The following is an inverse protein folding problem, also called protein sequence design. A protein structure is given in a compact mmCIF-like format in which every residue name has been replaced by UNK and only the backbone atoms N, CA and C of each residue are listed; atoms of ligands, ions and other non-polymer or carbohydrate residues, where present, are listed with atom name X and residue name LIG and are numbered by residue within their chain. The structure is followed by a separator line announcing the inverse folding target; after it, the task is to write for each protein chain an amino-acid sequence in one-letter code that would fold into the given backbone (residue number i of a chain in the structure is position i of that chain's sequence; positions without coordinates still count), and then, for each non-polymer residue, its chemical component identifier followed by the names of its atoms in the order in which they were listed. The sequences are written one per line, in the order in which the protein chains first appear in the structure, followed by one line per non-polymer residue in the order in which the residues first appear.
data_IF_276294757320
#
_entry.id   IF_276294757320
#
_cell.length_a   1.000
_cell.length_b   1.000
_cell.length_c   1.000
_cell.angle_alpha   90.00
_cell.angle_beta   90.00
_cell.angle_gamma   90.00
#
_symmetry.space_group_name_H-M   'P 1'
#
loop_
_entity.id
_entity.type
_entity.pdbx_description
1 polymer ?
#
# COMPACT_ATOMS: atom_id res chain seq x y z
N UNK A 1 -10.82 31.25 -3.01
CA UNK A 1 -10.49 30.27 -1.92
C UNK A 1 -8.59 29.71 -2.23
N UNK A 2 -7.96 29.58 -1.70
CA UNK A 2 -6.42 28.58 -1.53
C UNK A 2 -6.11 27.83 -1.81
N UNK A 3 -5.97 27.48 -3.29
CA UNK A 3 -5.82 25.87 -3.30
C UNK A 3 -4.64 24.93 -2.33
N UNK A 4 -5.82 24.19 -2.18
CA UNK A 4 -4.50 23.08 -1.16
C UNK A 4 -3.56 22.51 -2.20
N UNK A 5 -2.29 22.79 -1.52
CA UNK A 5 -1.04 22.31 -1.98
C UNK A 5 -0.34 21.00 -1.90
N UNK A 6 -0.07 20.20 -2.32
CA UNK A 6 0.54 18.76 -1.70
C UNK A 6 1.64 18.72 -2.42
N UNK A 7 2.59 17.95 -1.43
CA UNK A 7 3.99 17.69 -1.80
C UNK A 7 3.82 16.18 -2.10
N UNK A 8 4.75 15.50 -3.18
CA UNK A 8 4.32 14.16 -3.33
C UNK A 8 6.08 13.43 -3.24
N UNK A 9 5.26 12.17 -2.26
CA UNK A 9 6.44 11.75 -1.07
C UNK A 9 6.48 10.48 -1.55
N UNK A 10 7.48 9.96 -1.59
CA UNK A 10 7.42 7.91 -1.54
C UNK A 10 9.17 7.61 -2.30
N UNK A 11 9.28 6.63 -2.25
CA UNK A 11 10.85 5.29 -2.58
C UNK A 11 11.29 6.14 -4.17
N UNK A 12 12.47 6.74 -3.86
CA UNK A 12 13.15 6.72 -5.30
C UNK A 12 14.58 5.72 -5.16
N UNK A 13 15.32 5.51 -4.13
CA UNK A 13 16.86 4.89 -3.80
C UNK A 13 16.06 3.39 -4.20
N UNK A 14 17.08 2.66 -4.95
CA UNK A 14 16.83 1.41 -5.38
C UNK A 14 16.18 1.06 -6.36
N UNK A 15 15.34 2.10 -7.16
CA UNK A 15 13.90 1.61 -7.98
C UNK A 15 14.97 2.44 -9.46
N UNK A 16 14.21 1.75 -10.35
CA UNK A 16 14.59 2.37 -11.96
C UNK A 16 13.97 3.23 -12.01
N UNK A 17 14.71 4.42 -12.99
CA UNK A 17 14.10 5.79 -13.36
C UNK A 17 12.82 5.67 -14.07
N UNK A 18 12.68 4.86 -14.64
CA UNK A 18 11.39 4.72 -15.25
C UNK A 18 10.05 4.11 -14.15
N UNK A 19 10.67 3.69 -13.53
CA UNK A 19 9.31 2.92 -12.43
C UNK A 19 9.22 3.90 -11.15
N UNK A 20 10.19 4.88 -10.72
CA UNK A 20 9.49 5.87 -9.98
C UNK A 20 8.61 7.15 -10.47
N UNK A 21 9.51 7.77 -11.79
CA UNK A 21 8.99 8.62 -12.58
C UNK A 21 7.75 8.02 -12.64
N UNK A 22 7.19 7.04 -13.31
CA UNK A 22 5.68 6.77 -13.87
C UNK A 22 4.99 6.57 -12.62
N UNK A 23 5.17 6.80 -11.48
CA UNK A 23 4.61 6.48 -9.81
C UNK A 23 3.90 8.42 -9.23
N UNK A 24 5.42 8.98 -9.46
CA UNK A 24 5.22 10.21 -9.18
C UNK A 24 4.44 10.89 -10.02
N UNK A 25 4.33 10.84 -11.23
CA UNK A 25 3.92 11.18 -12.70
C UNK A 25 2.24 10.94 -12.16
N UNK A 26 1.82 9.70 -12.23
CA UNK A 26 0.13 9.46 -12.06
C UNK A 26 -0.35 10.18 -10.79
N UNK A 27 0.43 10.01 -9.42
CA UNK A 27 -0.07 10.86 -8.13
C UNK A 27 -0.10 12.14 -8.70
N UNK A 28 0.63 12.89 -9.49
CA UNK A 28 0.60 14.53 -9.69
C UNK A 28 -0.42 14.65 -11.06
N UNK A 29 -0.67 13.42 -11.97
CA UNK A 29 -1.72 13.52 -12.29
C UNK A 29 -3.26 14.00 -11.95
N UNK A 30 -2.99 13.01 -10.89
CA UNK A 30 -4.40 12.33 -10.37
C UNK A 30 -4.78 13.40 -9.65
N UNK A 31 -3.93 13.79 -8.51
CA UNK A 31 -4.03 15.39 -7.69
C UNK A 31 -4.17 16.62 -8.19
N UNK A 32 -3.75 16.50 -9.86
CA UNK A 32 -4.30 17.84 -10.59
C UNK A 32 -5.19 17.96 -11.11
N UNK A 33 -5.75 16.43 -11.30
CA UNK A 33 -7.41 16.35 -11.64
C UNK A 33 -8.16 16.63 -11.36
N UNK A 34 -7.83 16.48 -9.10
CA UNK A 34 -8.67 16.76 -8.43
C UNK A 34 -8.60 18.61 -8.53
N UNK A 35 -8.08 19.19 -8.76
CA UNK A 35 -7.56 20.94 -9.05
C UNK A 35 -6.92 21.09 -7.64
N UNK A 36 -6.31 20.65 -7.30
CA UNK A 36 -4.84 20.83 -6.32
C UNK A 36 -3.37 21.46 -6.94
N UNK A 37 -2.92 22.01 -6.40
CA UNK A 37 -1.57 21.91 -6.86
C UNK A 37 -0.62 21.18 -6.30
N UNK A 38 0.70 20.56 -7.14
CA UNK A 38 1.11 19.80 -6.79
C UNK A 38 2.70 20.05 -6.75
N UNK A 39 3.80 19.15 -6.04
CA UNK A 39 5.12 19.84 -5.92
C UNK A 39 5.15 18.60 -5.94
N UNK A 40 5.99 17.86 -7.15
CA UNK A 40 6.76 16.66 -7.63
C UNK A 40 7.96 16.87 -7.25
N UNK A 41 8.48 16.44 -5.92
CA UNK A 41 10.41 16.20 -5.72
C UNK A 41 11.06 16.11 -7.48
N UNK A 42 10.56 15.07 -8.09
CA UNK A 42 11.59 14.86 -9.17
C UNK A 42 11.57 16.11 -10.51
N UNK A 43 11.32 17.22 -9.97
CA UNK A 43 11.17 18.19 -11.11
C UNK A 43 11.67 19.14 -10.44
N UNK A 44 12.52 18.74 -9.00
CA UNK A 44 13.64 19.85 -7.66
C UNK A 44 14.62 19.26 -7.72
N UNK A 45 15.19 17.99 -8.73
CA UNK A 45 16.54 17.68 -8.68
C UNK A 45 17.50 18.73 -8.95
N UNK A 46 18.70 18.26 -7.68
CA UNK A 46 19.88 19.12 -7.53
C UNK A 46 20.71 17.82 -8.82
N UNK A 47 21.38 18.34 -9.42
CA UNK A 47 22.99 17.76 -10.33
C UNK A 47 23.32 17.84 -9.70
N UNK A 48 24.12 16.37 -9.26
CA UNK A 48 25.23 16.14 -8.64
C UNK A 48 25.51 16.44 -6.82
N UNK A 49 24.28 16.21 -6.38
CA UNK A 49 23.69 16.64 -5.26
C UNK A 49 24.16 15.28 -4.23
N UNK A 50 24.59 15.53 -3.26
CA UNK A 50 24.48 14.32 -2.20
C UNK A 50 23.33 14.44 -2.02
N UNK A 51 22.82 12.93 -1.34
CA UNK A 51 21.80 12.62 -0.70
C UNK A 51 21.10 13.67 0.23
N UNK A 52 21.86 14.10 1.40
CA UNK A 52 21.64 14.64 2.82
C UNK A 52 21.66 16.58 1.85
N UNK A 53 22.02 16.82 0.58
CA UNK A 53 21.96 18.48 0.13
C UNK A 53 20.43 17.82 -0.90
N UNK A 54 20.10 17.03 -1.39
CA UNK A 54 18.63 16.44 -1.96
C UNK A 54 17.74 16.74 -0.85
N UNK A 55 17.97 16.14 0.43
CA UNK A 55 16.76 16.01 1.15
C UNK A 55 16.40 17.22 1.90
N UNK A 56 17.30 18.48 1.94
CA UNK A 56 17.36 19.63 2.09
C UNK A 56 16.31 20.84 1.33
N UNK A 57 16.72 20.49 0.07
CA UNK A 57 15.57 20.72 -0.86
C UNK A 57 14.47 20.25 -0.82
N UNK A 58 13.98 18.99 -0.24
CA UNK A 58 12.75 18.65 -0.58
C UNK A 58 12.10 18.63 0.46
N UNK A 59 12.93 18.45 1.81
CA UNK A 59 12.38 19.50 3.05
C UNK A 59 11.74 20.82 2.56
N UNK A 60 12.21 21.54 2.29
CA UNK A 60 11.88 23.25 2.22
C UNK A 60 10.96 23.63 1.05
N UNK A 61 10.55 22.22 0.13
CA UNK A 61 9.48 22.36 -0.98
C UNK A 61 8.40 21.65 0.09
N UNK A 62 8.49 20.73 1.12
CA UNK A 62 7.46 20.48 1.63
C UNK A 62 6.97 21.42 2.47
N UNK A 63 7.49 22.33 3.43
CA UNK A 63 7.61 23.00 3.82
C UNK A 63 6.59 24.18 3.56
N UNK A 64 6.86 24.64 1.88
CA UNK A 64 6.22 25.46 1.37
C UNK A 64 4.54 24.90 1.00
N UNK A 65 4.35 23.72 2.11
CA UNK A 65 2.63 22.82 1.16
C UNK A 65 1.91 22.69 2.33
N UNK A 66 0.84 22.22 2.28
CA UNK A 66 -0.18 22.03 3.00
C UNK A 66 -0.44 20.98 3.67
N UNK A 67 -0.44 19.94 2.02
CA UNK A 67 -0.11 18.70 2.23
C UNK A 67 0.94 18.00 2.33
N UNK A 68 0.78 16.57 2.48
CA UNK A 68 1.71 15.26 1.67
C UNK A 68 0.91 14.14 1.75
N UNK A 69 1.15 13.83 0.06
CA UNK A 69 0.87 12.74 -0.61
C UNK A 69 1.65 11.29 -0.63
N UNK A 70 1.78 10.71 0.36
CA UNK A 70 2.87 9.37 0.75
C UNK A 70 2.63 8.42 -0.63
N UNK A 71 3.37 8.26 -1.50
CA UNK A 71 3.32 7.41 -2.25
C UNK A 71 3.42 5.51 -1.60
N UNK A 72 2.65 4.43 -1.87
CA UNK A 72 2.48 3.01 -1.42
C UNK A 72 3.77 2.50 -0.79
N UNK A 73 4.36 3.08 -1.43
CA UNK A 73 6.64 2.33 -0.68
C UNK A 73 6.91 3.38 -0.29
N UNK A 74 6.80 4.64 0.43
CA UNK A 74 7.00 5.26 1.04
C UNK A 74 7.99 5.31 2.87
N UNK A 75 7.45 3.99 3.42
CA UNK A 75 8.02 3.46 4.39
C UNK A 75 9.29 2.49 3.96
N UNK A 76 9.43 2.28 2.95
CA UNK A 76 10.79 1.51 2.27
C UNK A 76 11.82 2.63 1.97
N UNK A 77 11.65 4.35 2.50
CA UNK A 77 12.71 5.33 2.07
C UNK A 77 12.75 5.84 3.35
N UNK A 78 14.23 5.99 3.48
CA UNK A 78 14.87 6.73 4.28
C UNK A 78 14.10 8.52 4.39
N UNK A 79 14.29 8.97 3.24
CA UNK A 79 13.77 10.50 2.83
C UNK A 79 12.54 10.22 2.92
N UNK A 80 11.34 9.51 2.53
CA UNK A 80 10.08 9.56 2.95
C UNK A 80 9.38 9.35 4.15
N UNK A 81 10.39 8.53 4.71
CA UNK A 81 9.76 8.49 6.13
C UNK A 81 10.20 10.29 7.53
N UNK A 82 11.77 10.91 6.80
CA UNK A 82 11.61 11.72 7.23
C UNK A 82 10.85 13.06 7.04
N UNK A 83 10.58 12.79 5.20
CA UNK A 83 9.31 13.99 4.93
C UNK A 83 7.84 13.64 5.97
N UNK A 84 7.56 12.17 5.80
CA UNK A 84 6.61 12.11 6.52
C UNK A 84 6.85 12.89 7.89
N UNK A 85 7.59 12.34 8.99
CA UNK A 85 7.79 13.00 10.14
C UNK A 85 7.68 14.02 10.39
N UNK A 86 8.52 14.67 9.46
CA UNK A 86 8.21 16.00 9.92
C UNK A 86 6.96 16.80 8.93
N UNK A 87 6.42 16.59 8.29
CA UNK A 87 4.94 16.55 7.81
C UNK A 87 3.83 16.51 9.15
N UNK A 88 4.09 15.27 9.47
CA UNK A 88 2.96 14.96 10.65
C UNK A 88 3.67 16.34 12.03
N UNK A 89 4.61 16.65 12.40
CA UNK A 89 5.16 16.83 12.86
C UNK A 89 4.63 18.67 13.41
N UNK A 90 4.51 19.00 12.05
CA UNK A 90 4.15 20.34 11.22
C UNK A 90 2.31 20.44 11.34
N UNK A 91 1.72 19.32 11.57
CA UNK A 91 0.48 19.29 11.53
C UNK A 91 -0.24 19.10 10.23
N UNK A 92 0.28 19.27 9.57
CA UNK A 92 0.31 18.95 7.56
C UNK A 92 -0.78 18.48 7.31
N UNK A 93 -1.69 17.69 6.38
CA UNK A 93 -2.67 17.19 5.98
C UNK A 93 -1.94 15.90 5.14
N UNK A 94 -1.64 14.58 6.13
CA UNK A 94 -1.13 13.65 5.20
C UNK A 94 -2.07 12.61 4.51
N UNK A 95 -1.82 12.37 3.49
CA UNK A 95 -2.77 11.35 2.45
C UNK A 95 -1.96 10.32 1.89
N UNK A 96 -2.23 9.71 2.34
CA UNK A 96 -1.42 8.46 1.47
C UNK A 96 -2.47 7.89 -0.23
N UNK A 97 -1.60 7.32 -0.75
CA UNK A 97 -1.50 7.07 -2.04
C UNK A 97 -2.78 5.54 -2.10
N UNK A 98 -3.97 5.62 -2.30
CA UNK A 98 -4.88 4.29 -1.52
C UNK A 98 -4.29 3.75 -3.10
N UNK A 99 -3.56 2.76 -2.75
CA UNK A 99 -3.54 1.41 -3.53
C UNK A 99 -5.06 1.14 -3.67
N UNK A 100 -5.53 0.66 -4.39
CA UNK A 100 -6.50 -0.58 -4.64
C UNK A 100 -5.92 -1.80 -3.47
N UNK A 101 -5.58 -1.82 -2.32
CA UNK A 101 -4.66 -2.55 -1.45
C UNK A 101 -5.82 -3.95 -1.48
N UNK A 102 -4.76 -4.94 -1.95
CA UNK A 102 -5.20 -6.32 -1.97
C UNK A 102 -6.60 -6.39 -2.73
N UNK A 103 -7.18 -5.83 -3.65
CA UNK A 103 -8.50 -6.15 -4.62
C UNK A 103 -8.30 -7.51 -5.14
N UNK A 104 -7.34 -7.84 -5.69
CA UNK A 104 -7.50 -9.13 -6.28
C UNK A 104 -6.68 -9.74 -4.85
N UNK A 105 -7.01 -9.65 -4.13
CA UNK A 105 -6.42 -10.71 -3.13
C UNK A 105 -8.18 -11.02 -2.42
N UNK A 106 -8.97 -9.71 -2.42
CA UNK A 106 -10.34 -9.69 -1.94
C UNK A 106 -11.07 -10.34 -2.68
N UNK A 107 -10.84 -10.38 -4.04
CA UNK A 107 -11.45 -10.89 -5.42
C UNK A 107 -11.57 -12.44 -5.29
N UNK A 108 -9.97 -12.86 -5.37
CA UNK A 108 -9.88 -13.83 -4.90
C UNK A 108 -10.29 -14.97 -4.15
N UNK A 109 -10.25 -14.92 -2.90
CA UNK A 109 -11.26 -14.88 -1.63
C UNK A 109 -12.55 -14.98 -1.99
N UNK A 110 -13.36 -13.80 -2.12
CA UNK A 110 -14.51 -14.24 -3.04
C UNK A 110 -15.39 -15.28 -4.10
N UNK A 111 -14.61 -15.36 -4.94
CA UNK A 111 -14.27 -16.57 -5.76
C UNK A 111 -14.27 -17.92 -5.08
N UNK A 112 -12.80 -17.71 -4.20
CA UNK A 112 -12.72 -19.34 -3.87
C UNK A 112 -13.10 -19.75 -2.84
N UNK A 113 -14.00 -18.64 -1.79
CA UNK A 113 -14.17 -19.27 -0.32
C UNK A 113 -16.18 -19.02 -0.77
N UNK A 114 -16.49 -17.82 -1.66
CA UNK A 114 -18.16 -16.99 -0.95
C UNK A 114 -17.56 -16.32 -0.39
N UNK A 115 -16.44 -16.36 0.34
CA UNK A 115 -16.65 -14.72 1.50
C UNK A 115 -16.29 -13.19 0.97
N UNK A 116 -17.51 -12.88 1.42
CA UNK A 116 -17.19 -11.12 1.19
C UNK A 116 -16.31 -10.52 1.74
N UNK A 117 -15.29 -9.72 1.46
CA UNK A 117 -14.58 -9.23 2.60
C UNK A 117 -14.99 -8.11 3.02
N UNK A 118 -16.24 -7.59 2.50
CA UNK A 118 -16.74 -6.86 3.93
C UNK A 118 -17.36 -7.70 5.35
N UNK A 119 -17.77 -8.93 4.87
CA UNK A 119 -18.43 -9.84 5.73
C UNK A 119 -16.72 -10.20 6.58
N UNK A 120 -15.78 -10.24 5.98
CA UNK A 120 -14.24 -10.88 6.66
C UNK A 120 -14.17 -9.32 7.78
N UNK A 121 -14.20 -8.00 7.48
CA UNK A 121 -13.82 -7.23 8.24
C UNK A 121 -14.83 -7.24 9.20
N UNK A 122 -15.64 -8.04 9.58
CA UNK A 122 -16.68 -7.84 10.80
C UNK A 122 -16.35 -9.39 11.60
N UNK A 123 -16.68 -8.37 13.20
CA UNK A 123 -15.89 -9.72 14.46
C UNK A 123 -16.83 -10.62 14.21
N UNK A 124 -16.51 -11.79 13.36
CA UNK A 124 -17.28 -13.06 13.26
C UNK A 124 -16.30 -13.84 13.87
N UNK A 125 -16.92 -14.72 14.67
CA UNK A 125 -16.30 -16.15 15.10
C UNK A 125 -16.79 -17.34 14.11
N UNK A 126 -17.15 -16.80 12.36
CA UNK A 126 -17.44 -18.51 12.04
C UNK A 126 -16.22 -18.51 11.68
N UNK A 127 -15.79 -19.86 11.83
CA UNK A 127 -14.26 -20.59 11.30
C UNK A 127 -13.85 -20.01 9.78
N UNK A 128 -14.99 -19.94 8.83
CA UNK A 128 -14.60 -19.53 7.34
C UNK A 128 -14.09 -18.27 7.23
N UNK A 129 -14.72 -17.36 7.92
CA UNK A 129 -14.08 -16.33 7.82
C UNK A 129 -12.90 -16.03 8.30
N UNK A 130 -12.55 -16.37 9.76
CA UNK A 130 -11.45 -16.53 10.11
C UNK A 130 -10.16 -17.11 9.21
N UNK A 131 -10.47 -18.10 8.25
CA UNK A 131 -9.77 -18.89 7.59
C UNK A 131 -9.71 -17.79 6.04
N UNK A 132 -10.85 -16.91 5.81
CA UNK A 132 -10.42 -15.62 5.15
C UNK A 132 -9.36 -14.63 5.30
N UNK A 133 -9.71 -14.33 6.66
CA UNK A 133 -8.67 -13.31 7.44
C UNK A 133 -7.25 -13.64 7.44
N UNK A 134 -7.04 -15.15 7.55
CA UNK A 134 -5.80 -15.76 7.96
C UNK A 134 -5.04 -15.74 5.93
N UNK A 135 -5.70 -16.45 5.38
CA UNK A 135 -4.91 -16.52 4.07
C UNK A 135 -4.96 -14.90 3.56
N UNK A 136 -5.72 -14.17 3.65
CA UNK A 136 -5.87 -12.39 3.44
C UNK A 136 -4.20 -11.80 4.20
N UNK A 137 -4.21 -12.16 5.08
CA UNK A 137 -3.38 -11.55 5.85
C UNK A 137 -1.87 -12.34 5.40
N UNK A 138 -1.85 -13.53 5.42
CA UNK A 138 -0.56 -14.01 4.82
C UNK A 138 -0.46 -13.50 3.35
N UNK A 139 -1.28 -13.74 2.51
CA UNK A 139 -0.61 -12.86 0.84
C UNK A 139 -0.51 -11.02 0.97
N UNK A 140 -0.94 -10.59 1.73
CA UNK A 140 -0.54 -9.09 2.51
C UNK A 140 0.70 -9.25 3.02
N UNK A 141 0.85 -9.65 3.68
CA UNK A 141 2.25 -10.18 4.52
C UNK A 141 3.38 -10.36 3.55
N UNK A 142 2.94 -11.16 2.78
CA UNK A 142 4.45 -11.98 1.43
C UNK A 142 4.52 -10.57 0.27
N UNK A 143 3.75 -9.62 0.03
CA UNK A 143 3.56 -8.54 -0.39
C UNK A 143 4.15 -7.90 0.24
N UNK A 144 5.02 -7.91 1.15
CA UNK A 144 5.24 -6.63 2.25
C UNK A 144 4.73 -6.07 2.90
N UNK A 145 3.12 -6.24 3.15
CA UNK A 145 1.99 -5.30 3.35
C UNK A 145 2.71 -5.28 5.35
N UNK A 146 2.74 -3.87 6.29
CA UNK A 146 2.37 -3.90 7.70
C UNK A 146 1.42 -4.56 8.08
N UNK A 147 1.79 -5.50 9.38
CA UNK A 147 0.91 -6.04 10.31
C UNK A 147 -0.27 -5.20 10.64
N UNK A 148 0.01 -3.78 10.67
CA UNK A 148 -0.92 -2.71 11.14
C UNK A 148 -2.11 -2.17 10.43
N UNK A 149 -1.61 -2.10 8.96
CA UNK A 149 -2.44 -1.85 8.04
C UNK A 149 -3.36 -3.34 7.49
N UNK A 150 -2.80 -4.44 8.07
CA UNK A 150 -3.54 -5.94 7.18
C UNK A 150 -4.73 -5.70 9.12
N UNK A 151 -4.58 -5.02 10.15
CA UNK A 151 -5.05 -5.18 11.18
C UNK A 151 -6.45 -4.23 10.57
N UNK A 152 -5.77 -3.13 10.31
CA UNK A 152 -6.59 -1.76 9.88
C UNK A 152 -7.95 -1.82 8.69
N UNK A 153 -7.59 -2.74 7.83
CA UNK A 153 -8.07 -3.45 6.70
C UNK A 153 -9.02 -4.57 6.90
N UNK A 154 -8.97 -5.55 8.38
CA UNK A 154 -9.39 -6.75 8.40
C UNK A 154 -10.65 -5.78 9.68
N UNK A 155 -10.32 -4.83 10.33
CA UNK A 155 -10.99 -4.40 11.21
C UNK A 155 -10.54 -4.64 12.40
N UNK A 156 -9.66 -5.50 12.58
CA UNK A 156 -8.86 -6.63 14.02
C UNK A 156 -7.89 -6.12 14.48
N UNK A 157 -7.05 -5.90 15.73
CA UNK A 157 -5.67 -5.66 16.40
C UNK A 157 -4.85 -6.47 15.66
N UNK A 158 -3.71 -5.46 16.33
CA UNK A 158 -2.39 -6.53 15.43
C UNK A 158 -1.75 -7.96 15.94
N UNK A 159 -2.75 -8.04 17.55
CA UNK A 159 -2.02 -9.49 17.88
C UNK A 159 -2.56 -10.35 17.08
N UNK A 160 -4.54 -9.91 17.01
CA UNK A 160 -4.85 -10.98 16.01
C UNK A 160 -4.48 -11.19 14.73
N UNK A 161 -4.13 -10.40 14.32
CA UNK A 161 -3.22 -10.22 12.43
C UNK A 161 -2.05 -11.36 13.31
N UNK A 162 -1.08 -10.68 13.94
CA UNK A 162 0.56 -11.94 14.29
C UNK A 162 -0.12 -12.86 15.04
N UNK A 163 -1.45 -13.73 15.41
CA UNK A 163 -2.07 -14.97 15.61
C UNK A 163 -2.04 -15.54 14.26
N UNK A 164 -2.97 -15.08 13.34
CA UNK A 164 -3.22 -15.75 12.27
C UNK A 164 -1.93 -15.62 11.22
N UNK A 165 -0.68 -14.98 11.11
CA UNK A 165 0.70 -14.94 10.40
C UNK A 165 1.19 -16.26 11.35
N UNK A 166 1.04 -16.47 12.42
CA UNK A 166 1.84 -17.50 13.03
C UNK A 166 1.20 -18.88 13.39
N UNK A 167 0.04 -18.82 12.84
CA UNK A 167 -0.71 -20.20 12.98
C UNK A 167 -0.88 -20.69 11.20
N UNK A 168 -0.77 -19.38 10.50
CA UNK A 168 -0.96 -19.96 8.66
C UNK A 168 -0.49 -21.46 8.46
N UNK A 169 0.57 -21.27 8.74
CA UNK A 169 1.70 -22.84 8.13
C UNK A 169 1.08 -24.39 8.85
N UNK A 170 0.24 -24.43 10.18
CA UNK A 170 -0.23 -24.92 11.03
C UNK A 170 -1.51 -25.27 10.65
N UNK A 171 -2.21 -24.29 10.59
CA UNK A 171 -3.36 -25.03 9.14
C UNK A 171 -3.30 -25.30 8.30
N UNK A 172 -2.38 -25.12 7.58
CA UNK A 172 -1.87 -25.15 6.20
C UNK A 172 -1.69 -26.79 6.03
N UNK A 173 -1.31 -27.07 7.10
CA UNK A 173 -0.34 -28.16 6.99
C UNK A 173 -1.58 -29.29 7.82
N UNK A 174 -2.29 -29.00 9.08
CA UNK A 174 -3.14 -29.86 9.06
C UNK A 174 -4.46 -29.88 8.76
N UNK A 175 -4.96 -28.91 8.48
CA UNK A 175 -6.41 -28.89 8.53
C UNK A 175 -6.48 -28.30 6.28
N UNK A 176 -7.39 -29.77 6.20
CA UNK A 176 -7.67 -29.85 4.41
C UNK A 176 -8.70 -28.76 4.43
N UNK A 177 -9.67 -28.29 4.58
CA UNK A 177 -10.35 -27.67 4.31
C UNK A 177 -9.53 -26.44 3.82
N UNK A 178 -8.84 -25.45 5.12
CA UNK A 178 -8.10 -24.26 4.70
C UNK A 178 -7.05 -24.63 4.05
N UNK A 179 -6.28 -26.12 4.19
CA UNK A 179 -5.26 -25.70 2.85
C UNK A 179 -5.95 -25.64 1.54
N UNK A 180 -6.97 -26.42 1.11
CA UNK A 180 -7.60 -26.69 -0.29
C UNK A 180 -8.38 -25.21 -0.69
N UNK A 181 -8.77 -24.46 0.43
CA UNK A 181 -8.86 -22.74 0.38
C UNK A 181 -8.15 -22.01 -0.26
N UNK A 182 -6.84 -21.85 0.69
CA UNK A 182 -5.30 -21.26 0.10
C UNK A 182 -4.87 -21.71 -0.93
N UNK A 183 -4.97 -22.71 -1.02
CA UNK A 183 -4.92 -23.30 -2.57
C UNK A 183 -5.37 -22.59 -3.84
N UNK A 184 -6.73 -22.35 -3.46
CA UNK A 184 -7.77 -22.07 -4.81
C UNK A 184 -7.17 -20.81 -4.84
N UNK A 185 -7.24 -19.80 -3.95
CA UNK A 185 -6.64 -18.40 -3.80
C UNK A 185 -5.54 -18.11 -4.43
N UNK A 186 -4.51 -19.02 -4.13
CA UNK A 186 -2.63 -19.30 -4.95
C UNK A 186 -3.03 -18.91 -6.10
N UNK A 187 -4.02 -19.92 -6.53
CA UNK A 187 -3.91 -20.21 -8.28
C UNK A 187 -4.66 -19.58 -8.57
N UNK A 188 -5.93 -18.49 -8.50
CA UNK A 188 -6.52 -17.46 -8.68
C UNK A 188 -5.41 -15.99 -8.93
N UNK A 189 -4.66 -15.99 -7.71
CA UNK A 189 -3.96 -15.07 -7.76
C UNK A 189 -2.38 -15.03 -9.22
N UNK A 190 -1.83 -16.24 -9.31
CA UNK A 190 -1.14 -16.59 -10.09
C UNK A 190 -1.40 -16.28 -11.43
N UNK A 191 -2.85 -16.75 -11.75
CA UNK A 191 -3.42 -16.69 -13.16
C UNK A 191 -4.13 -15.76 -13.37
N UNK A 192 -3.76 -14.16 -12.82
CA UNK A 192 -4.32 -12.81 -12.86
C UNK A 192 -2.70 -12.51 -13.12
N UNK A 193 -1.35 -12.27 -12.59
CA UNK A 193 -0.10 -12.67 -13.08
C UNK A 193 0.17 -12.35 -14.46
N UNK A 194 -0.61 -13.60 -14.84
CA UNK A 194 0.18 -14.46 -16.53
C UNK A 194 -0.97 -13.64 -17.44
N UNK A 195 -1.92 -13.23 -17.30
CA UNK A 195 -2.83 -12.33 -18.42
C UNK A 195 -1.92 -10.89 -18.57
N UNK A 196 -1.54 -10.48 -19.89
CA UNK A 196 -1.49 -9.37 -20.55
C UNK A 196 -2.52 -9.06 -20.37
N UNK A 197 -2.30 -7.70 -19.57
CA UNK A 197 -3.36 -5.79 -20.11
C UNK A 197 -2.97 -5.82 -21.07
N UNK A 198 -4.33 -6.63 -22.57
CA UNK A 198 -4.29 -6.23 -23.79
C UNK A 198 -4.86 -4.73 -23.76
N UNK A 199 -3.56 -4.01 -24.07
CA UNK A 199 -4.17 -2.72 -24.50
C UNK A 199 -4.73 -2.51 -25.46
N UNK A 200 -6.20 -2.58 -25.48
CA UNK A 200 -6.48 -2.33 -26.80
C UNK A 200 -6.43 -1.42 -26.94
N UNK A 201 -6.02 -0.01 -27.97
CA UNK A 201 -5.54 1.08 -28.90
C UNK A 201 -7.37 1.79 -28.22
#
# INVERSE_FOLDING_TARGET
MKKIKYYISGKITGLQPSEYAARFGRAEEQLTAQGFEVVNPLRHVVPSAHWKEQMKVDIRLLLDCNAIYMLSNWEQSIGATLEHDVAEGLGLIVEYEQQPKHRDIKAAILTAMGVNFKTVAEDSRNRWHVYARMIYAHHCKKRGEYTHRIAEETNHDKSTISYYLRNYDTEYKYNREFRAAAEKVATLLSEKLSTPTDITI
#
